data_IF_709054600785
#
_entry.id   IF_709054600785
#
_cell.length_a   1.000
_cell.length_b   1.000
_cell.length_c   1.000
_cell.angle_alpha   90.00
_cell.angle_beta   90.00
_cell.angle_gamma   90.00
#
_symmetry.space_group_name_H-M   'P 1'
#
loop_
_entity.id
_entity.type
_entity.pdbx_description
1 polymer ?
#
# COMPACT_ATOMS: atom_id res chain seq x y z
N UNK A 1 24.15 42.04 -20.41
CA UNK A 1 23.49 40.74 -20.26
C UNK A 1 23.15 40.35 -19.60
N UNK A 2 21.94 39.87 -19.25
CA UNK A 2 21.11 39.70 -18.42
C UNK A 2 21.39 38.07 -17.79
N UNK A 3 22.03 37.39 -16.85
CA UNK A 3 21.92 36.55 -16.98
C UNK A 3 20.77 35.69 -16.16
N UNK A 4 20.28 34.08 -16.50
CA UNK A 4 19.03 33.73 -16.28
C UNK A 4 19.37 33.14 -14.72
N UNK A 5 18.85 33.34 -13.59
CA UNK A 5 18.72 32.83 -12.40
C UNK A 5 18.10 31.80 -12.22
N UNK A 6 18.33 30.67 -12.03
CA UNK A 6 18.28 29.61 -11.86
C UNK A 6 17.25 28.95 -9.99
N UNK A 7 16.68 28.04 -9.74
CA UNK A 7 16.65 27.84 -8.59
C UNK A 7 17.65 27.13 -7.88
N UNK A 8 17.75 27.01 -6.63
CA UNK A 8 18.76 26.05 -6.17
C UNK A 8 18.39 24.71 -5.95
N UNK A 9 19.74 23.90 -6.59
CA UNK A 9 19.63 22.45 -6.31
C UNK A 9 20.55 21.72 -5.56
N UNK A 10 20.00 21.02 -4.44
CA UNK A 10 20.40 20.62 -3.26
C UNK A 10 19.91 19.39 -3.48
N UNK A 11 20.21 17.92 -3.57
CA UNK A 11 19.46 16.43 -3.79
C UNK A 11 19.99 15.92 -1.87
N UNK A 12 20.98 16.20 -1.36
CA UNK A 12 21.21 16.03 0.19
C UNK A 12 20.48 17.18 1.28
N UNK A 13 19.72 18.03 0.70
CA UNK A 13 18.97 18.68 1.27
C UNK A 13 18.05 17.90 2.48
N UNK A 14 18.06 18.24 4.10
CA UNK A 14 17.40 17.46 5.00
C UNK A 14 16.37 18.11 5.61
N UNK A 15 14.81 17.81 5.60
CA UNK A 15 13.91 18.47 6.36
C UNK A 15 14.11 18.38 8.01
N UNK A 16 13.48 19.28 8.49
CA UNK A 16 13.69 19.07 9.79
C UNK A 16 12.68 18.21 10.51
N UNK A 17 11.47 18.39 10.09
CA UNK A 17 10.51 17.06 10.14
C UNK A 17 10.00 16.59 9.25
N UNK A 18 9.99 15.10 9.13
CA UNK A 18 9.37 14.49 7.65
C UNK A 18 7.94 15.17 7.58
N UNK A 19 7.86 14.92 6.17
CA UNK A 19 6.24 15.75 5.76
C UNK A 19 5.79 14.77 6.43
N UNK A 20 4.11 15.57 6.32
CA UNK A 20 2.79 13.96 6.91
C UNK A 20 3.33 13.34 5.35
N UNK A 21 2.95 11.51 6.14
CA UNK A 21 2.14 10.61 5.01
C UNK A 21 0.99 11.34 3.70
N UNK A 22 0.55 12.12 4.60
CA UNK A 22 -0.73 12.77 4.06
C UNK A 22 -0.41 13.91 2.66
N UNK A 23 0.84 14.50 2.67
CA UNK A 23 1.94 15.25 1.88
C UNK A 23 2.80 14.79 1.02
N UNK A 24 2.68 13.12 1.05
CA UNK A 24 4.07 12.75 0.60
C UNK A 24 3.66 12.64 -1.41
N UNK A 25 2.10 12.66 -1.49
CA UNK A 25 1.53 12.91 -2.93
C UNK A 25 0.17 13.70 -3.09
N UNK A 26 0.67 13.77 -4.44
CA UNK A 26 -0.50 15.10 -4.84
C UNK A 26 -2.12 14.91 -4.04
N UNK A 27 -2.55 15.67 -3.81
CA UNK A 27 -4.29 15.12 -3.28
C UNK A 27 -5.19 14.75 -3.92
N UNK A 28 -5.20 14.17 -4.98
CA UNK A 28 -5.63 13.19 -6.36
C UNK A 28 -5.29 12.14 -6.34
N UNK A 29 -4.29 11.42 -5.72
CA UNK A 29 -3.53 10.53 -5.99
C UNK A 29 -4.17 9.31 -5.83
N UNK A 30 -3.92 8.42 -6.62
CA UNK A 30 -4.88 7.47 -6.87
C UNK A 30 -4.74 6.44 -5.42
N UNK A 31 -3.66 6.29 -4.66
CA UNK A 31 -3.03 5.40 -3.57
C UNK A 31 -4.18 6.10 -2.47
N UNK A 32 -4.75 7.36 -2.82
CA UNK A 32 -5.66 7.98 -1.52
C UNK A 32 -6.54 7.89 -1.58
N UNK A 33 -7.18 7.57 -3.26
CA UNK A 33 -8.63 6.78 -3.48
C UNK A 33 -8.78 5.57 -2.60
N UNK A 34 -7.37 4.61 -2.86
CA UNK A 34 -7.35 3.11 -2.87
C UNK A 34 -7.55 3.48 -1.13
N UNK A 35 -6.90 4.09 -0.12
CA UNK A 35 -7.24 4.05 1.05
C UNK A 35 -8.35 4.77 1.88
N UNK A 36 -9.37 5.33 1.05
CA UNK A 36 -10.89 5.61 0.89
C UNK A 36 -11.76 4.31 0.65
N UNK A 37 -11.19 3.38 -0.23
CA UNK A 37 -12.32 2.88 -0.70
C UNK A 37 -12.16 1.18 0.03
N UNK A 38 -11.13 0.50 0.62
CA UNK A 38 -10.65 -0.47 1.15
C UNK A 38 -11.44 -0.42 2.73
N UNK A 39 -11.44 0.60 3.61
CA UNK A 39 -12.34 0.57 4.60
C UNK A 39 -13.90 0.11 4.47
N UNK A 40 -14.65 0.27 3.34
CA UNK A 40 -15.43 0.05 2.80
C UNK A 40 -15.88 -1.87 2.38
N UNK A 41 -14.83 -2.36 1.92
CA UNK A 41 -14.82 -3.60 1.67
C UNK A 41 -15.00 -4.21 2.72
N UNK A 42 -16.24 -5.11 2.62
CA UNK A 42 -16.48 -6.68 3.67
C UNK A 42 -15.25 -7.40 3.58
N UNK A 43 -14.70 -7.22 4.59
CA UNK A 43 -13.38 -8.00 5.42
C UNK A 43 -13.69 -9.14 6.01
N UNK A 44 -14.73 -9.19 6.96
CA UNK A 44 -15.22 -10.37 7.40
C UNK A 44 -14.25 -11.66 7.54
N UNK A 45 -15.04 -11.79 5.98
CA UNK A 45 -14.45 -13.37 5.91
C UNK A 45 -12.64 -13.28 5.95
N UNK A 46 -12.12 -12.01 5.79
CA UNK A 46 -10.42 -12.21 5.71
C UNK A 46 -10.08 -12.05 7.51
N UNK A 47 -10.54 -11.55 8.12
CA UNK A 47 -10.79 -11.57 9.59
C UNK A 47 -10.90 -12.67 10.47
N UNK A 48 -11.91 -13.02 10.10
CA UNK A 48 -12.67 -14.44 10.80
C UNK A 48 -11.32 -15.39 10.70
N UNK A 49 -10.47 -14.82 9.78
CA UNK A 49 -9.65 -16.47 9.28
C UNK A 49 -8.31 -16.49 10.25
N UNK A 50 -8.34 -15.20 10.88
CA UNK A 50 -7.22 -15.07 11.83
C UNK A 50 -7.54 -15.58 13.04
N UNK A 51 -7.10 -16.71 13.72
CA UNK A 51 -7.68 -17.54 14.52
C UNK A 51 -7.54 -16.82 15.78
N UNK A 52 -7.24 -17.33 17.05
CA UNK A 52 -6.88 -16.77 18.24
C UNK A 52 -5.49 -16.34 18.34
N UNK A 53 -5.36 -15.12 18.83
CA UNK A 53 -4.31 -14.73 19.02
C UNK A 53 -2.74 -15.77 19.30
N UNK A 54 -1.91 -15.90 18.67
CA UNK A 54 -0.78 -17.31 18.70
C UNK A 54 0.37 -16.52 19.09
N UNK A 55 1.11 -17.62 19.76
CA UNK A 55 2.23 -17.01 19.98
C UNK A 55 3.29 -16.95 18.54
N UNK A 56 3.41 -15.91 18.01
CA UNK A 56 4.17 -15.35 17.03
C UNK A 56 4.47 -13.63 16.34
N UNK A 57 5.35 -13.34 15.26
CA UNK A 57 4.64 -12.65 15.02
C UNK A 57 3.32 -11.56 14.81
N UNK A 58 3.43 -10.62 15.09
CA UNK A 58 2.19 -9.77 14.90
C UNK A 58 1.39 -9.52 13.52
N UNK A 59 0.46 -10.09 13.03
CA UNK A 59 0.48 -10.08 11.54
C UNK A 59 -0.20 -8.91 10.92
N UNK A 60 0.72 -8.24 10.03
CA UNK A 60 -0.16 -7.45 9.19
C UNK A 60 -1.69 -7.15 9.27
N UNK A 61 -1.91 -5.70 9.36
CA UNK A 61 -3.31 -5.31 8.68
C UNK A 61 -3.92 -5.80 7.51
N UNK A 62 -5.19 -6.42 7.80
CA UNK A 62 -5.84 -7.00 6.37
C UNK A 62 -6.26 -6.15 5.03
N UNK A 63 -6.25 -4.74 5.67
CA UNK A 63 -6.96 -3.51 5.33
C UNK A 63 -5.31 -3.20 4.24
N UNK A 64 -4.23 -3.22 5.33
CA UNK A 64 -3.34 -2.64 4.36
C UNK A 64 -2.39 -3.60 3.43
N UNK A 65 -2.87 -5.11 3.52
CA UNK A 65 -2.32 -5.94 2.48
C UNK A 65 -3.10 -6.07 1.38
N UNK A 66 -4.57 -5.29 1.59
CA UNK A 66 -5.66 -5.38 0.54
C UNK A 66 -5.10 -3.75 -0.24
N UNK A 67 -4.79 -3.07 0.58
CA UNK A 67 -4.93 -2.00 -0.14
C UNK A 67 -3.25 -1.83 -1.01
N UNK A 68 -2.03 -2.44 -0.99
CA UNK A 68 -1.07 -2.93 -1.62
C UNK A 68 -1.22 -3.43 -2.52
N UNK A 69 -2.46 -4.44 -2.74
CA UNK A 69 -2.69 -5.50 -3.64
C UNK A 69 -3.51 -4.94 -4.87
N UNK A 70 -4.52 -3.99 -4.33
CA UNK A 70 -5.04 -3.45 -5.34
C UNK A 70 -5.03 -2.40 -5.83
N UNK A 71 -3.63 -1.23 -5.49
CA UNK A 71 -2.98 -0.75 -6.03
C UNK A 71 -1.85 -1.29 -7.07
N UNK A 72 -1.35 -2.26 -6.43
CA UNK A 72 -0.47 -3.09 -7.37
C UNK A 72 -1.55 -3.63 -8.61
N UNK A 73 -2.02 -4.03 -8.70
CA UNK A 73 -3.43 -4.64 -10.03
C UNK A 73 -3.58 -3.81 -10.62
N UNK A 74 -3.85 -1.89 -10.24
CA UNK A 74 -4.36 -0.69 -10.25
C UNK A 74 -3.12 0.05 -11.46
N UNK A 75 -1.95 -0.45 -10.72
CA UNK A 75 -0.90 0.05 -11.46
C UNK A 75 0.42 -0.87 -12.14
N UNK A 76 -0.27 -2.07 -12.84
CA UNK A 76 0.20 -3.33 -13.58
C UNK A 76 1.56 -3.87 -12.87
N UNK A 77 1.62 -3.57 -11.53
CA UNK A 77 2.67 -4.70 -10.64
C UNK A 77 2.00 -5.68 -9.42
N UNK A 78 1.56 -6.71 -10.08
CA UNK A 78 1.09 -7.84 -9.63
C UNK A 78 1.79 -8.57 -8.95
N UNK A 79 2.95 -8.76 -9.45
CA UNK A 79 4.16 -9.76 -8.55
C UNK A 79 4.29 -9.60 -7.07
N UNK A 80 4.22 -10.03 -6.19
CA UNK A 80 4.68 -10.13 -4.98
C UNK A 80 6.40 -9.73 -4.53
N UNK A 81 7.20 -9.96 -5.10
CA UNK A 81 8.58 -9.69 -5.69
C UNK A 81 8.62 -8.18 -5.70
N UNK A 82 7.85 -7.67 -7.28
CA UNK A 82 7.90 -6.32 -7.09
C UNK A 82 6.87 -5.21 -6.72
N UNK A 83 6.13 -5.41 -6.14
CA UNK A 83 5.31 -5.29 -4.81
C UNK A 83 6.49 -4.87 -3.37
N UNK A 84 6.68 -5.90 -3.45
CA UNK A 84 8.13 -5.56 -2.19
C UNK A 84 9.15 -4.73 -2.39
N UNK A 85 9.51 -5.02 -3.30
CA UNK A 85 10.53 -3.68 -3.83
C UNK A 85 10.11 -2.44 -3.80
N UNK A 86 8.66 -2.43 -4.60
CA UNK A 86 7.90 -1.26 -4.63
C UNK A 86 7.54 -0.51 -3.16
N UNK A 87 7.53 -1.21 -2.54
CA UNK A 87 7.59 -0.81 -0.50
C UNK A 87 8.83 -0.32 -0.23
N UNK A 88 9.83 -0.37 -0.67
CA UNK A 88 11.27 0.37 -0.16
C UNK A 88 11.31 1.25 -1.21
N UNK A 89 10.80 1.68 -2.47
CA UNK A 89 11.03 2.80 -3.06
C UNK A 89 10.42 3.88 -3.72
N UNK A 90 9.28 3.19 -3.53
CA UNK A 90 8.06 3.77 -4.41
C UNK A 90 6.83 4.66 -3.23
N UNK A 91 6.96 5.98 -3.20
CA UNK A 91 6.07 6.96 -1.87
C UNK A 91 4.70 6.28 -1.81
N UNK A 92 3.99 5.67 -3.12
CA UNK A 92 2.47 5.83 -3.06
C UNK A 92 2.14 4.05 -2.27
N UNK A 93 3.01 3.22 -2.16
CA UNK A 93 3.23 2.21 -1.61
C UNK A 93 4.06 2.24 -0.23
N UNK A 94 4.69 2.98 0.01
CA UNK A 94 4.88 3.08 1.44
C UNK A 94 3.64 4.09 2.08
N UNK A 95 3.47 4.98 1.31
CA UNK A 95 2.13 5.66 1.80
C UNK A 95 0.88 4.53 2.13
N UNK A 96 0.44 3.34 1.40
CA UNK A 96 -0.11 2.45 1.80
C UNK A 96 -0.19 1.97 2.97
N UNK A 97 1.39 1.08 2.73
CA UNK A 97 1.77 0.47 4.07
C UNK A 97 1.83 0.97 5.07
N UNK A 98 1.55 2.25 5.25
CA UNK A 98 1.66 3.41 6.32
C UNK A 98 3.62 3.48 6.63
N UNK A 99 4.40 3.18 5.66
CA UNK A 99 5.96 3.09 6.19
C UNK A 99 6.14 1.46 6.10
N UNK A 100 5.28 0.24 6.35
CA UNK A 100 5.75 -1.17 6.73
C UNK A 100 6.04 -1.59 5.13
N UNK A 101 6.77 -3.15 5.58
CA UNK A 101 7.50 -3.07 4.53
C UNK A 101 7.25 -4.69 4.63
N UNK A 102 5.86 -5.49 4.49
CA UNK A 102 5.71 -6.92 4.13
C UNK A 102 6.62 -7.56 3.35
N UNK A 103 7.43 -8.08 3.88
CA UNK A 103 8.48 -9.26 2.58
C UNK A 103 7.29 -10.17 1.27
N UNK A 104 8.14 -10.32 0.62
CA UNK A 104 7.55 -10.75 -1.18
C UNK A 104 6.96 -12.56 -0.57
N UNK A 105 7.23 -12.73 0.70
CA UNK A 105 6.82 -14.34 0.89
C UNK A 105 5.52 -13.92 2.06
N UNK A 106 5.40 -13.16 2.70
CA UNK A 106 4.26 -12.95 3.63
C UNK A 106 2.96 -12.11 2.46
N UNK A 107 3.59 -11.41 1.74
CA UNK A 107 2.88 -11.08 0.85
C UNK A 107 1.97 -12.25 -0.51
N UNK A 108 2.88 -13.28 -0.57
CA UNK A 108 2.39 -14.08 -1.55
C UNK A 108 1.56 -15.40 -0.63
N UNK A 109 1.83 -15.06 0.69
CA UNK A 109 0.92 -16.24 1.35
C UNK A 109 -0.52 -15.17 1.70
N UNK A 110 -0.54 -14.10 2.25
CA UNK A 110 -1.82 -13.49 2.24
C UNK A 110 -2.52 -13.80 1.52
N UNK A 111 -1.78 -13.25 -0.32
CA UNK A 111 -3.11 -13.69 -1.26
C UNK A 111 -3.61 -15.24 -1.06
N UNK A 112 -2.24 -16.23 -0.94
CA UNK A 112 -2.93 -17.51 -1.23
C UNK A 112 -4.17 -17.96 -0.13
N UNK A 113 -3.71 -17.28 0.94
CA UNK A 113 -4.99 -17.55 2.28
C UNK A 113 -6.50 -16.89 1.60
N UNK A 114 -6.28 -15.94 0.91
CA UNK A 114 -7.77 -15.02 0.69
C UNK A 114 -7.99 -14.71 -0.44
N UNK A 115 -7.17 -14.97 -1.38
CA UNK A 115 -7.72 -15.09 -2.92
C UNK A 115 -9.54 -15.27 -2.88
N UNK A 116 -9.65 -16.72 -2.56
CA UNK A 116 -11.20 -16.93 -2.96
C UNK A 116 -12.04 -15.52 -2.17
N UNK A 117 -12.00 -15.24 -1.34
CA UNK A 117 -12.35 -14.22 -0.16
C UNK A 117 -12.15 -12.95 -1.26
N UNK A 118 -11.16 -12.37 -1.68
CA UNK A 118 -10.67 -11.56 -2.92
C UNK A 118 -11.45 -11.74 -4.03
N UNK A 119 -11.58 -12.36 -4.56
CA UNK A 119 -12.53 -12.72 -5.50
C UNK A 119 -14.50 -12.22 -6.06
N UNK A 120 -14.61 -12.74 -4.50
CA UNK A 120 -15.86 -12.31 -4.16
C UNK A 120 -16.09 -10.80 -3.81
N UNK A 121 -15.16 -10.10 -3.53
CA UNK A 121 -15.30 -8.89 -3.48
C UNK A 121 -15.51 -8.23 -4.96
N UNK A 122 -14.59 -8.45 -5.85
CA UNK A 122 -14.87 -8.26 -7.57
C UNK A 122 -16.18 -8.37 -7.74
N UNK A 123 -17.06 -9.30 -7.17
CA UNK A 123 -18.41 -9.77 -7.92
C UNK A 123 -19.54 -8.63 -7.09
N UNK A 124 -19.57 -8.44 -6.25
CA UNK A 124 -20.09 -7.02 -5.26
C UNK A 124 -20.10 -6.09 -5.85
N UNK A 125 -18.96 -5.50 -6.77
CA UNK A 125 -18.99 -4.04 -7.02
C UNK A 125 -19.97 -4.07 -8.43
N UNK A 126 -19.98 -5.61 -8.90
CA UNK A 126 -21.10 -4.98 -10.34
C UNK A 126 -22.83 -5.53 -9.81
N UNK A 127 -23.03 -5.59 -9.01
CA UNK A 127 -24.57 -5.81 -8.75
C UNK A 127 -25.13 -4.71 -7.45
#
# INVERSE_FOLDING_TARGET
MTMRTFRPYDPTQVFLLPPSLQEWLPAKHLAYFILDIVPSLDLDAVLKSYGPPSRGTVPFDPRMMIGILLYGYCVGTPSSRRIAKRLEEDIAFRVLAANQQPDFRTISEFRRLHLKSLKRLGSSLYN
#
